data_IF_800367870021
#
_entry.id   IF_800367870021
#
_cell.length_a   1.000
_cell.length_b   1.000
_cell.length_c   1.000
_cell.angle_alpha   90.00
_cell.angle_beta   90.00
_cell.angle_gamma   90.00
#
_symmetry.space_group_name_H-M   'P 1'
#
loop_
_entity.id
_entity.type
_entity.pdbx_description
1 polymer ?
#
# COMPACT_ATOMS: atom_id res chain seq x y z
N UNK A 1 -7.81 25.85 17.21
CA UNK A 1 -8.39 25.88 17.95
C UNK A 1 -9.63 24.92 18.05
N UNK A 2 -9.42 23.75 18.18
CA UNK A 2 -10.43 22.87 18.33
C UNK A 2 -11.42 23.01 19.53
N UNK A 3 -12.72 23.76 18.85
CA UNK A 3 -13.84 23.72 20.27
C UNK A 3 -14.48 22.90 20.88
N UNK A 4 -14.33 23.33 22.16
CA UNK A 4 -14.57 22.61 23.69
C UNK A 4 -15.64 21.25 23.00
N UNK A 5 -16.96 21.69 21.85
CA UNK A 5 -18.01 21.17 21.29
C UNK A 5 -17.72 20.17 20.43
N UNK A 6 -16.48 19.86 19.74
CA UNK A 6 -16.23 19.12 18.82
C UNK A 6 -15.05 17.89 19.63
N UNK A 7 -14.73 18.13 21.25
CA UNK A 7 -14.05 17.46 21.71
C UNK A 7 -15.28 16.72 22.62
N UNK A 8 -16.41 17.11 22.80
CA UNK A 8 -17.58 16.23 23.72
C UNK A 8 -18.04 15.47 22.38
N UNK A 9 -18.03 15.80 21.29
CA UNK A 9 -18.44 14.88 20.12
C UNK A 9 -18.34 13.85 19.91
N UNK A 10 -16.64 13.92 19.70
CA UNK A 10 -15.96 12.73 19.54
C UNK A 10 -15.51 11.75 21.03
N UNK A 11 -15.65 12.65 22.24
CA UNK A 11 -15.92 11.45 23.29
C UNK A 11 -17.02 10.96 23.62
N UNK A 12 -18.43 11.65 22.73
CA UNK A 12 -19.71 10.97 22.65
C UNK A 12 -19.70 9.57 21.69
N UNK A 13 -18.99 9.55 20.21
CA UNK A 13 -18.27 8.77 19.40
C UNK A 13 -18.47 7.93 20.08
N UNK A 14 -17.19 7.70 21.06
CA UNK A 14 -16.52 6.81 21.41
C UNK A 14 -17.07 5.98 22.42
N UNK A 15 -18.18 6.48 23.15
CA UNK A 15 -18.77 6.35 24.13
C UNK A 15 -20.33 5.55 23.67
N UNK A 16 -20.38 5.56 22.12
CA UNK A 16 -21.47 4.42 22.00
C UNK A 16 -20.87 3.39 21.33
N UNK A 17 -18.94 3.00 21.33
CA UNK A 17 -18.90 1.54 20.98
C UNK A 17 -19.30 0.81 21.88
N UNK A 18 -20.36 0.06 22.23
CA UNK A 18 -21.02 -0.40 23.63
C UNK A 18 -20.27 -2.02 23.43
N UNK A 19 -20.19 -2.40 24.41
CA UNK A 19 -19.81 -4.06 24.25
C UNK A 19 -20.46 -5.07 23.21
N UNK A 20 -21.83 -4.18 23.29
CA UNK A 20 -22.41 -5.11 21.40
C UNK A 20 -21.84 -4.65 20.22
N UNK A 21 -20.95 -3.86 20.10
CA UNK A 21 -20.41 -4.13 18.93
C UNK A 21 -19.25 -4.91 18.78
N UNK A 22 -18.45 -5.30 20.27
CA UNK A 22 -17.15 -6.06 20.15
C UNK A 22 -18.05 -7.66 20.02
N UNK A 23 -19.03 -8.05 20.66
CA UNK A 23 -19.65 -8.81 20.44
C UNK A 23 -19.94 -9.25 19.02
N UNK A 24 -20.60 -8.17 18.09
CA UNK A 24 -20.93 -8.46 16.68
C UNK A 24 -19.94 -8.52 16.23
N UNK A 25 -19.22 -7.70 16.57
CA UNK A 25 -17.65 -7.75 15.21
C UNK A 25 -16.61 -9.13 15.82
N UNK A 26 -17.10 -10.21 16.58
CA UNK A 26 -16.63 -11.45 17.27
C UNK A 26 -17.47 -12.53 16.37
N UNK A 27 -18.66 -12.25 16.10
CA UNK A 27 -19.72 -12.71 15.61
C UNK A 27 -19.48 -12.62 14.08
N UNK A 28 -19.23 -11.92 13.46
CA UNK A 28 -18.84 -11.53 12.02
C UNK A 28 -17.31 -11.93 11.84
N UNK A 29 -16.74 -12.03 12.56
CA UNK A 29 -15.18 -12.47 12.43
C UNK A 29 -15.46 -14.36 12.45
N UNK A 30 -15.79 -14.88 13.47
CA UNK A 30 -16.33 -16.11 13.70
C UNK A 30 -17.12 -16.76 12.48
N UNK A 31 -18.41 -16.39 12.30
CA UNK A 31 -18.80 -16.23 10.28
C UNK A 31 -17.89 -16.28 9.11
N UNK A 32 -17.11 -15.70 8.80
CA UNK A 32 -15.85 -15.24 8.36
C UNK A 32 -15.47 -16.55 7.96
N UNK A 33 -14.87 -17.00 9.04
CA UNK A 33 -14.02 -18.25 9.32
C UNK A 33 -14.33 -20.11 9.44
N UNK A 34 -16.33 -19.63 9.62
CA UNK A 34 -16.86 -20.61 9.21
C UNK A 34 -17.19 -20.47 8.05
N UNK A 35 -17.13 -19.53 7.25
CA UNK A 35 -17.41 -19.58 5.83
C UNK A 35 -16.38 -20.16 4.55
N UNK A 36 -14.87 -19.35 5.54
CA UNK A 36 -13.65 -20.21 5.07
C UNK A 36 -13.36 -21.59 4.86
N UNK A 37 -13.76 -21.84 6.53
CA UNK A 37 -13.82 -23.31 6.85
C UNK A 37 -14.23 -24.60 5.72
N UNK A 38 -15.71 -23.61 5.49
CA UNK A 38 -16.29 -24.69 4.18
C UNK A 38 -16.33 -24.44 3.25
N UNK A 39 -16.05 -23.79 2.22
CA UNK A 39 -15.51 -23.24 1.09
C UNK A 39 -14.19 -24.35 1.21
N UNK A 40 -13.49 -23.88 1.84
CA UNK A 40 -12.27 -24.88 1.92
C UNK A 40 -12.20 -26.44 2.07
N UNK A 41 -12.99 -26.82 2.39
CA UNK A 41 -13.32 -28.21 2.57
C UNK A 41 -14.09 -29.08 1.16
N UNK A 42 -15.16 -27.91 0.74
CA UNK A 42 -15.35 -28.16 -0.42
C UNK A 42 -14.99 -27.81 -1.72
N UNK A 43 -13.78 -27.94 -2.17
CA UNK A 43 -12.54 -27.78 -2.93
C UNK A 43 -11.69 -29.18 -2.86
N UNK A 44 -11.67 -29.64 -4.14
CA UNK A 44 -10.41 -30.63 -4.55
C UNK A 44 -9.69 -30.24 -4.75
N UNK A 45 -8.87 -30.27 -3.53
CA UNK A 45 -7.09 -29.85 -3.70
C UNK A 45 -7.41 -28.72 -2.71
N UNK A 46 -7.76 -28.53 -1.55
CA UNK A 46 -7.43 -27.03 -0.98
C UNK A 46 -6.18 -26.91 -0.93
N UNK A 47 -5.47 -27.19 -0.59
CA UNK A 47 -3.69 -26.86 -0.34
C UNK A 47 -3.26 -26.20 -1.21
N UNK A 48 -3.76 -26.10 -2.42
CA UNK A 48 -3.42 -25.40 -4.04
C UNK A 48 -4.05 -24.56 -4.06
N UNK A 49 -5.62 -23.93 -3.77
CA UNK A 49 -6.52 -23.60 -4.52
C UNK A 49 -6.91 -22.33 -3.02
N UNK A 50 -7.46 -22.73 -2.10
CA UNK A 50 -7.97 -22.16 -0.55
C UNK A 50 -7.74 -23.10 0.46
N UNK A 51 -6.18 -22.85 1.08
CA UNK A 51 -6.00 -23.81 2.37
C UNK A 51 -6.93 -22.83 3.22
N UNK A 52 -7.02 -24.39 4.55
CA UNK A 52 -8.10 -23.73 5.32
C UNK A 52 -7.47 -23.22 6.50
N UNK A 53 -8.27 -22.12 7.32
CA UNK A 53 -7.41 -21.27 8.18
C UNK A 53 -6.26 -22.28 9.00
N UNK A 54 -7.24 -23.18 9.39
CA UNK A 54 -5.79 -24.31 10.28
C UNK A 54 -4.75 -24.44 9.58
N UNK A 55 -4.66 -24.79 8.57
CA UNK A 55 -3.97 -24.95 7.46
C UNK A 55 -2.27 -23.92 7.28
N UNK A 56 -3.15 -22.81 6.64
CA UNK A 56 -2.01 -21.60 7.29
C UNK A 56 -1.33 -21.19 8.38
N UNK A 57 -2.17 -21.59 9.33
CA UNK A 57 -1.53 -21.03 10.90
C UNK A 57 -0.27 -22.20 11.23
N UNK A 58 -0.52 -23.81 10.60
CA UNK A 58 0.50 -24.68 11.08
C UNK A 58 1.17 -24.01 9.57
N UNK A 59 1.52 -23.76 9.07
CA UNK A 59 2.25 -23.86 7.74
C UNK A 59 3.23 -22.26 7.90
N UNK A 60 2.39 -21.81 8.54
CA UNK A 60 3.24 -20.10 8.91
C UNK A 60 4.35 -20.47 10.51
N UNK A 61 3.76 -21.42 11.07
CA UNK A 61 4.61 -21.91 12.70
C UNK A 61 5.92 -22.78 11.15
N UNK A 62 5.68 -23.49 10.45
CA UNK A 62 6.58 -24.20 10.11
C UNK A 62 7.94 -23.82 9.16
N UNK A 63 7.35 -22.27 8.82
CA UNK A 63 7.86 -21.89 7.95
C UNK A 63 8.86 -20.74 9.01
N UNK A 64 8.16 -20.23 10.15
CA UNK A 64 8.74 -19.43 11.30
C UNK A 64 10.20 -20.62 11.47
N UNK A 65 9.51 -21.69 11.64
CA UNK A 65 10.95 -22.49 12.68
C UNK A 65 11.74 -23.11 11.87
N UNK A 66 11.47 -23.03 10.32
CA UNK A 66 12.41 -23.31 9.08
C UNK A 66 13.12 -21.87 8.63
N UNK A 67 13.27 -20.71 9.41
CA UNK A 67 13.45 -19.04 9.03
C UNK A 67 13.35 -18.96 7.59
N UNK A 68 12.57 -19.63 6.82
CA UNK A 68 12.09 -19.05 5.68
C UNK A 68 11.30 -18.11 5.47
N UNK A 69 10.16 -17.49 7.29
CA UNK A 69 9.24 -16.13 6.95
C UNK A 69 10.10 -14.94 7.17
N UNK A 70 10.94 -15.38 8.42
CA UNK A 70 12.09 -13.87 8.26
C UNK A 70 13.12 -13.45 7.58
N UNK A 71 13.75 -15.00 6.77
CA UNK A 71 14.44 -14.48 5.51
C UNK A 71 13.81 -13.87 4.50
N UNK A 72 12.25 -14.24 4.06
CA UNK A 72 11.74 -13.62 3.31
C UNK A 72 11.00 -12.19 3.41
N UNK A 73 10.17 -12.02 4.73
CA UNK A 73 9.87 -11.05 5.23
C UNK A 73 11.43 -9.70 4.85
N UNK A 74 12.33 -10.03 5.54
CA UNK A 74 13.91 -9.42 5.52
C UNK A 74 14.33 -8.85 3.73
N UNK A 75 14.10 -9.98 3.01
CA UNK A 75 14.16 -9.67 1.32
C UNK A 75 13.28 -8.83 1.07
N UNK A 76 11.92 -8.79 1.61
CA UNK A 76 10.65 -7.75 1.16
C UNK A 76 11.03 -6.36 1.56
N UNK A 77 11.01 -6.26 2.96
CA UNK A 77 11.68 -4.86 3.67
C UNK A 77 12.48 -4.15 3.20
N UNK A 78 13.53 -5.11 2.30
CA UNK A 78 14.77 -4.63 2.11
C UNK A 78 14.68 -3.52 0.91
N UNK A 79 13.88 -4.84 -0.08
CA UNK A 79 13.64 -3.93 -1.42
C UNK A 79 12.29 -3.26 -1.33
N UNK A 80 11.71 -2.63 -0.51
CA UNK A 80 10.50 -2.01 -0.54
C UNK A 80 11.49 -0.61 0.13
N UNK A 81 12.70 -0.72 0.89
CA UNK A 81 13.56 0.49 1.38
C UNK A 81 14.21 0.44 0.86
N UNK A 82 14.56 0.49 -0.27
CA UNK A 82 15.71 0.58 -1.28
C UNK A 82 14.93 1.33 -2.31
N UNK A 83 13.93 0.60 -3.41
CA UNK A 83 13.21 0.99 -3.68
C UNK A 83 12.26 2.25 -3.90
N UNK A 84 11.64 2.40 -2.72
CA UNK A 84 11.14 3.80 -2.27
C UNK A 84 12.01 4.97 -1.86
N UNK A 85 13.24 4.30 -1.43
CA UNK A 85 14.23 5.68 -1.26
C UNK A 85 14.93 6.42 -2.21
N UNK A 86 14.81 5.38 -3.47
CA UNK A 86 15.53 5.80 -4.68
C UNK A 86 14.13 6.97 -5.61
N UNK A 87 13.04 5.59 -5.09
CA UNK A 87 11.81 6.93 -5.36
C UNK A 87 11.76 8.32 -5.13
N UNK A 88 11.91 8.58 -3.14
CA UNK A 88 12.05 9.46 -2.88
C UNK A 88 13.03 10.60 -2.97
N UNK A 89 14.17 9.64 -3.41
CA UNK A 89 15.49 11.13 -4.01
C UNK A 89 15.52 11.38 -5.69
N UNK A 90 14.57 10.81 -6.27
CA UNK A 90 14.32 10.92 -7.57
C UNK A 90 13.29 12.18 -7.32
N UNK A 91 11.75 11.61 -6.67
CA UNK A 91 10.84 12.23 -7.14
C UNK A 91 10.27 13.67 -6.79
N UNK A 92 11.20 13.87 -5.26
CA UNK A 92 11.20 15.01 -4.77
C UNK A 92 12.24 16.24 -5.77
N UNK A 93 13.13 16.11 -6.15
CA UNK A 93 13.65 16.56 -6.90
C UNK A 93 13.32 16.88 -8.18
N UNK A 94 12.77 16.20 -8.88
CA UNK A 94 11.97 15.78 -10.03
C UNK A 94 10.83 16.76 -10.23
N UNK A 95 10.07 16.56 -8.95
CA UNK A 95 8.55 17.02 -8.67
C UNK A 95 8.66 18.65 -8.17
N UNK A 96 10.00 19.24 -7.68
CA UNK A 96 10.31 20.48 -7.67
C UNK A 96 11.00 21.34 -8.98
N UNK A 97 11.38 20.83 -9.54
CA UNK A 97 12.17 21.35 -10.57
C UNK A 97 10.60 21.20 -11.38
N UNK A 98 9.50 20.90 -11.91
CA UNK A 98 8.59 20.97 -12.48
C UNK A 98 7.53 22.15 -11.54
N UNK A 99 7.51 21.87 -10.70
CA UNK A 99 6.60 22.90 -9.58
C UNK A 99 6.92 24.24 -9.37
N UNK A 100 8.52 24.56 -9.82
CA UNK A 100 8.85 26.03 -9.72
C UNK A 100 8.65 26.74 -10.97
N UNK A 101 8.51 26.08 -12.16
CA UNK A 101 8.04 26.64 -13.44
C UNK A 101 6.82 26.73 -13.62
N UNK A 102 5.47 27.54 -13.23
CA UNK A 102 4.64 27.34 -13.75
C UNK A 102 3.99 26.83 -15.52
N UNK A 103 4.98 27.14 -16.03
CA UNK A 103 4.19 26.61 -17.67
C UNK A 103 4.52 25.19 -17.82
N UNK A 104 5.42 24.85 -16.90
CA UNK A 104 6.11 23.70 -17.21
C UNK A 104 5.29 22.75 -16.12
N UNK A 105 4.88 22.99 -15.37
CA UNK A 105 3.92 22.38 -14.41
C UNK A 105 2.91 22.10 -15.00
N UNK A 106 2.16 22.96 -15.94
CA UNK A 106 0.93 22.84 -16.43
C UNK A 106 0.62 21.71 -17.98
N UNK A 107 2.36 22.07 -18.33
CA UNK A 107 2.25 20.76 -19.29
C UNK A 107 1.95 19.56 -19.21
N UNK A 108 3.09 19.02 -17.56
CA UNK A 108 3.34 18.30 -16.96
C UNK A 108 2.48 17.60 -16.24
N UNK A 109 1.02 18.23 -15.71
CA UNK A 109 0.72 17.86 -14.88
C UNK A 109 -0.70 16.90 -15.53
N UNK A 110 -0.93 17.18 -16.27
CA UNK A 110 -1.90 15.88 -16.78
C UNK A 110 -1.30 14.46 -17.11
N UNK A 111 -0.41 14.79 -17.48
CA UNK A 111 0.97 12.91 -17.64
C UNK A 111 1.24 12.96 -16.04
N UNK A 112 2.10 13.36 -15.62
CA UNK A 112 1.84 13.26 -13.78
C UNK A 112 0.72 12.72 -13.13
N UNK A 113 -0.24 13.32 -13.54
CA UNK A 113 -1.54 12.57 -12.65
C UNK A 113 -2.29 11.48 -13.15
N UNK A 114 -1.86 10.93 -14.66
CA UNK A 114 -1.95 10.20 -15.50
C UNK A 114 -0.89 8.79 -15.11
N UNK A 115 -0.18 9.24 -14.62
CA UNK A 115 0.91 7.72 -14.29
C UNK A 115 0.91 7.25 -13.05
N UNK A 116 1.09 8.33 -11.95
CA UNK A 116 0.37 7.93 -10.96
C UNK A 116 -0.80 7.18 -10.69
N UNK A 117 -1.72 7.37 -11.62
CA UNK A 117 -3.11 6.51 -11.48
C UNK A 117 -3.04 5.46 -11.73
N UNK A 118 -2.15 5.09 -12.55
CA UNK A 118 -1.57 3.60 -13.42
C UNK A 118 -1.61 3.11 -11.89
N UNK A 119 -1.90 1.97 -11.65
CA UNK A 119 -1.37 0.65 -11.09
C UNK A 119 -0.34 -0.04 -10.75
N UNK A 120 0.85 0.27 -10.07
CA UNK A 120 2.11 -0.94 -10.07
C UNK A 120 1.93 -2.36 -10.58
N UNK A 121 0.46 -2.73 -9.92
CA UNK A 121 0.32 -4.33 -10.51
C UNK A 121 -0.12 -4.09 -11.79
N UNK A 122 -0.40 -3.20 -12.45
CA UNK A 122 -0.94 -3.11 -13.54
C UNK A 122 0.23 -3.90 -14.54
N UNK A 123 1.33 -2.77 -14.08
CA UNK A 123 2.70 -2.77 -15.11
C UNK A 123 3.62 -3.83 -14.71
N UNK A 124 3.25 -4.59 -13.64
CA UNK A 124 4.18 -5.75 -13.05
C UNK A 124 4.42 -6.51 -14.65
N UNK A 125 3.40 -6.87 -15.15
CA UNK A 125 3.35 -8.53 -16.16
C UNK A 125 4.50 -7.71 -17.38
N UNK A 126 4.35 -6.12 -17.50
CA UNK A 126 4.90 -5.65 -18.45
C UNK A 126 6.45 -5.61 -18.26
N UNK A 127 6.90 -4.93 -17.11
CA UNK A 127 8.56 -5.10 -16.75
C UNK A 127 8.83 -6.68 -16.70
N UNK A 128 8.21 -7.27 -15.96
CA UNK A 128 8.28 -8.95 -16.50
C UNK A 128 8.73 -9.37 -17.48
N UNK A 129 7.77 -9.01 -18.57
CA UNK A 129 8.46 -9.68 -20.18
C UNK A 129 9.90 -9.15 -20.29
N UNK A 130 10.46 -7.69 -19.80
CA UNK A 130 11.26 -7.28 -20.40
C UNK A 130 12.72 -8.13 -19.47
N UNK A 131 12.46 -7.95 -17.98
CA UNK A 131 13.52 -8.50 -17.04
C UNK A 131 13.65 -9.71 -16.78
N UNK A 132 11.98 -10.68 -16.81
CA UNK A 132 11.97 -11.83 -16.30
C UNK A 132 11.41 -11.72 -14.64
N UNK A 133 11.00 -12.57 -14.02
CA UNK A 133 10.77 -12.71 -12.62
C UNK A 133 11.78 -12.31 -11.76
N UNK A 134 12.83 -11.10 -11.48
CA UNK A 134 13.68 -11.37 -11.07
C UNK A 134 13.66 -9.98 -9.62
N UNK A 135 14.31 -9.69 -8.72
CA UNK A 135 14.56 -8.67 -8.05
C UNK A 135 14.75 -7.12 -8.90
N UNK A 136 15.33 -7.38 -10.18
CA UNK A 136 15.44 -6.00 -10.62
C UNK A 136 13.59 -5.69 -11.19
N UNK A 137 13.06 -6.62 -11.32
CA UNK A 137 11.31 -6.49 -11.62
C UNK A 137 10.51 -5.61 -10.53
N UNK A 138 10.87 -6.04 -9.39
CA UNK A 138 10.26 -5.89 -8.20
C UNK A 138 10.96 -4.63 -8.15
N UNK A 139 12.32 -4.40 -7.59
CA UNK A 139 12.80 -2.95 -7.65
C UNK A 139 11.83 -1.92 -8.53
N UNK A 140 12.29 -2.21 -9.79
CA UNK A 140 11.20 -0.96 -11.08
C UNK A 140 10.21 -0.97 -10.76
N UNK A 141 9.43 -1.23 -10.07
CA UNK A 141 8.25 -1.29 -9.48
C UNK A 141 7.90 -0.67 -8.62
N UNK A 142 8.57 -0.90 -7.36
CA UNK A 142 8.55 -0.18 -6.16
C UNK A 142 8.95 1.28 -6.70
N UNK A 143 10.21 1.38 -7.32
CA UNK A 143 10.54 2.54 -7.98
C UNK A 143 9.71 3.49 -8.52
N UNK A 144 8.73 3.24 -9.41
CA UNK A 144 7.23 3.41 -10.08
C UNK A 144 6.43 3.65 -9.13
N UNK A 145 6.01 3.24 -8.11
CA UNK A 145 5.23 2.96 -7.43
C UNK A 145 5.05 4.53 -6.61
N UNK A 146 6.31 4.59 -6.25
CA UNK A 146 7.11 5.65 -4.85
C UNK A 146 6.89 6.91 -5.69
N UNK A 147 8.21 6.51 -6.57
CA UNK A 147 8.18 7.86 -8.27
C UNK A 147 7.14 8.56 -8.79
N UNK A 148 6.36 8.03 -9.06
CA UNK A 148 5.12 9.54 -9.55
C UNK A 148 3.96 9.77 -8.60
N UNK A 149 3.55 9.20 -7.29
CA UNK A 149 3.12 9.33 -6.73
C UNK A 149 4.09 10.94 -5.53
N UNK A 150 4.76 10.87 -5.72
CA UNK A 150 5.79 11.73 -4.88
C UNK A 150 6.17 12.40 -5.38
N UNK A 151 6.41 12.54 -6.55
CA UNK A 151 6.71 13.83 -8.03
C UNK A 151 5.52 14.44 -8.06
N UNK A 152 4.18 13.58 -8.23
CA UNK A 152 2.69 14.84 -8.56
C UNK A 152 2.24 15.61 -6.95
N UNK A 153 2.95 14.77 -5.71
CA UNK A 153 2.41 15.69 -4.58
C UNK A 153 3.56 16.68 -4.27
N UNK A 154 4.56 16.66 -4.46
CA UNK A 154 5.70 17.82 -4.64
C UNK A 154 4.95 18.83 -5.75
N UNK A 155 4.72 18.60 -6.70
CA UNK A 155 4.19 19.42 -8.16
C UNK A 155 3.14 20.31 -7.32
N UNK A 156 2.54 19.56 -7.13
CA UNK A 156 0.91 19.90 -6.41
C UNK A 156 1.20 21.10 -5.35
N UNK A 157 1.86 20.41 -4.56
CA UNK A 157 2.42 21.34 -3.22
C UNK A 157 2.75 22.37 -3.27
N UNK A 158 4.21 22.41 -4.20
CA UNK A 158 4.62 23.92 -4.89
C UNK A 158 3.67 24.80 -5.46
N UNK A 159 2.60 24.41 -6.13
CA UNK A 159 1.71 24.75 -7.10
C UNK A 159 0.70 25.88 -6.18
N UNK A 160 0.15 25.31 -4.42
CA UNK A 160 -0.41 25.56 -3.91
C UNK A 160 0.22 26.90 -2.90
N UNK A 161 1.72 26.83 -3.01
CA UNK A 161 2.50 28.15 -2.25
C UNK A 161 1.62 29.87 -2.89
N UNK A 162 1.33 30.26 -2.27
CA UNK A 162 1.23 31.71 -2.84
C UNK A 162 2.01 32.35 -2.97
N UNK A 163 2.49 33.36 -4.04
CA UNK A 163 3.27 34.06 -4.73
C UNK A 163 4.23 34.55 -3.74
N UNK A 164 3.55 35.56 -2.76
CA UNK A 164 4.22 36.42 -1.51
C UNK A 164 5.03 35.41 -1.08
N UNK A 165 5.16 34.16 -0.77
CA UNK A 165 6.09 33.45 -0.33
C UNK A 165 7.41 33.02 -1.10
N UNK A 166 7.67 33.03 -2.31
CA UNK A 166 8.76 32.92 -3.13
C UNK A 166 9.05 34.23 -3.57
#
# INVERSE_FOLDING_TARGET
MLSRSNLNRLAAFWRHFPAANAVNLTLIIIGIMLVWLLISNTIENPARYLPSPIQVVLSSFDMIYKGLLPSYFGDTITRLVVGSSIGLALGIPFGLLLGLNRTVADMFYPMMNFFQSVSGIAIFPIVVVWWGNSDKTVLAVILYTSFFPIAFTVLSGVREVPLRYI
#
